data_IF_433202378857
#
_entry.id   IF_433202378857
#
_cell.length_a   1.000
_cell.length_b   1.000
_cell.length_c   1.000
_cell.angle_alpha   90.00
_cell.angle_beta   90.00
_cell.angle_gamma   90.00
#
_symmetry.space_group_name_H-M   'P 1'
#
loop_
_entity.id
_entity.type
_entity.pdbx_description
1 polymer ?
#
# COMPACT_ATOMS: atom_id res chain seq x y z
N UNK A 1 46.08 42.09 -72.80
CA UNK A 1 44.91 41.91 -73.74
C UNK A 1 43.65 41.35 -71.85
N UNK A 2 42.70 41.68 -72.64
CA UNK A 2 41.63 41.50 -71.75
C UNK A 2 42.31 40.62 -70.20
N UNK A 3 41.33 40.43 -68.93
CA UNK A 3 40.05 41.04 -68.98
C UNK A 3 39.86 42.07 -67.20
N UNK A 4 39.33 42.86 -67.07
CA UNK A 4 38.83 43.18 -65.74
C UNK A 4 37.18 42.65 -65.57
N UNK A 5 36.65 42.88 -64.19
CA UNK A 5 35.59 43.12 -63.10
C UNK A 5 35.89 42.74 -61.77
N UNK A 6 35.64 44.03 -61.26
CA UNK A 6 35.73 44.88 -59.91
C UNK A 6 34.73 44.36 -58.77
N UNK A 7 34.96 43.65 -58.05
CA UNK A 7 34.78 43.62 -56.67
C UNK A 7 34.67 44.47 -55.56
N UNK A 8 33.38 45.06 -55.96
CA UNK A 8 32.18 46.07 -54.56
C UNK A 8 33.12 46.88 -54.23
N UNK A 9 32.36 48.10 -54.11
CA UNK A 9 32.56 49.49 -53.32
C UNK A 9 31.52 49.43 -51.77
N UNK A 10 31.06 50.15 -51.18
CA UNK A 10 30.65 50.57 -50.23
C UNK A 10 28.93 50.18 -49.83
N UNK A 11 28.85 49.96 -48.36
CA UNK A 11 28.19 50.77 -47.76
C UNK A 11 28.12 50.53 -45.91
N UNK A 12 28.21 51.68 -45.67
CA UNK A 12 28.38 51.63 -43.76
C UNK A 12 26.85 51.63 -43.69
N UNK A 13 26.07 51.15 -42.82
CA UNK A 13 24.93 50.79 -41.56
C UNK A 13 24.88 50.85 -40.41
N UNK A 14 25.22 51.53 -39.65
CA UNK A 14 25.00 51.67 -38.43
C UNK A 14 24.72 49.90 -36.96
N UNK A 15 25.35 49.81 -36.51
CA UNK A 15 25.29 49.09 -35.30
C UNK A 15 23.64 48.98 -34.69
N UNK A 16 23.04 47.96 -34.57
CA UNK A 16 22.52 47.49 -33.54
C UNK A 16 21.86 45.89 -33.07
N UNK A 17 23.00 45.85 -31.94
CA UNK A 17 23.10 44.54 -30.97
C UNK A 17 21.64 44.33 -30.76
N UNK A 18 20.94 43.31 -31.10
CA UNK A 18 19.17 43.00 -30.68
C UNK A 18 19.03 41.87 -30.62
N UNK A 19 19.78 40.78 -29.84
CA UNK A 19 19.17 39.84 -29.71
C UNK A 19 18.91 39.51 -28.04
N UNK A 20 17.65 39.97 -27.07
CA UNK A 20 17.73 39.51 -26.06
C UNK A 20 17.45 38.14 -25.78
N UNK A 21 18.04 37.49 -25.13
CA UNK A 21 17.58 35.99 -24.79
C UNK A 21 16.94 36.37 -23.23
N UNK A 22 15.29 36.69 -23.76
CA UNK A 22 14.16 36.53 -22.78
C UNK A 22 13.76 35.24 -23.58
N UNK A 23 14.10 33.78 -23.40
CA UNK A 23 13.54 32.81 -23.40
C UNK A 23 12.83 32.53 -21.86
N UNK A 24 12.19 32.42 -21.25
CA UNK A 24 11.37 32.62 -20.13
C UNK A 24 11.77 31.00 -19.32
N UNK A 25 12.37 30.57 -18.27
CA UNK A 25 12.52 29.88 -17.66
C UNK A 25 11.05 28.98 -17.11
N UNK A 26 10.11 28.43 -18.10
CA UNK A 26 9.15 27.71 -17.54
C UNK A 26 9.05 27.08 -16.71
N UNK A 27 8.95 27.55 -15.36
CA UNK A 27 8.74 27.13 -13.96
C UNK A 27 7.57 25.94 -13.87
N UNK A 28 7.58 24.64 -14.73
CA UNK A 28 7.07 23.69 -14.35
C UNK A 28 6.62 23.31 -12.72
N UNK A 29 6.31 24.52 -12.29
CA UNK A 29 5.37 23.99 -10.93
C UNK A 29 3.62 23.59 -11.22
N UNK A 30 3.66 22.56 -11.95
CA UNK A 30 2.26 21.90 -11.42
C UNK A 30 2.64 21.61 -10.01
N UNK A 31 1.45 21.54 -9.38
CA UNK A 31 0.84 21.07 -8.19
C UNK A 31 0.87 19.79 -7.93
N UNK A 32 2.04 18.96 -8.19
CA UNK A 32 2.05 18.00 -8.09
C UNK A 32 0.85 17.07 -6.93
N UNK A 33 -0.42 17.86 -7.07
CA UNK A 33 -1.81 17.08 -6.07
C UNK A 33 -1.91 16.21 -6.97
N UNK A 34 -0.73 14.86 -6.94
CA UNK A 34 -1.77 14.00 -7.67
C UNK A 34 -2.74 13.51 -6.23
N UNK A 35 -3.48 13.50 -7.05
CA UNK A 35 -4.64 12.76 -5.79
C UNK A 35 -5.03 11.55 -5.68
N UNK A 36 -4.16 10.99 -4.82
CA UNK A 36 -3.87 9.75 -3.96
C UNK A 36 -5.20 8.89 -3.78
N UNK A 37 -5.71 8.78 -4.49
CA UNK A 37 -6.90 7.71 -4.32
C UNK A 37 -6.54 6.38 -3.94
N UNK A 38 -6.20 6.18 -2.77
CA UNK A 38 -5.80 4.87 -2.21
C UNK A 38 -7.29 3.70 -2.55
N UNK A 39 -7.20 3.17 -3.84
CA UNK A 39 -7.66 2.21 -4.77
C UNK A 39 -7.60 0.95 -4.26
N UNK A 40 -8.41 0.67 -2.79
CA UNK A 40 -8.30 -0.43 -1.88
C UNK A 40 -10.12 -0.98 -2.50
N UNK A 41 -9.93 -1.56 -3.89
CA UNK A 41 -11.35 -1.93 -4.14
C UNK A 41 -11.61 -3.90 -3.96
N UNK A 42 -12.44 -4.36 -3.92
CA UNK A 42 -12.42 -5.60 -3.64
C UNK A 42 -12.30 -6.34 -5.17
N UNK A 43 -12.58 -5.70 -6.44
CA UNK A 43 -12.09 -6.56 -7.44
C UNK A 43 -12.84 -7.91 -7.19
N UNK A 44 -13.39 -8.50 -7.04
CA UNK A 44 -13.91 -9.78 -6.80
C UNK A 44 -13.06 -10.85 -5.89
N UNK A 45 -12.58 -10.31 -4.99
CA UNK A 45 -11.83 -11.25 -3.96
C UNK A 45 -12.68 -12.27 -3.42
N UNK A 46 -12.86 -13.35 -3.85
CA UNK A 46 -13.78 -14.36 -3.18
C UNK A 46 -12.62 -14.87 -2.04
N UNK A 47 -13.26 -14.45 -0.61
CA UNK A 47 -12.65 -14.46 0.53
C UNK A 47 -12.54 -15.97 0.84
N UNK A 48 -11.57 -16.63 0.86
CA UNK A 48 -11.28 -18.20 1.20
C UNK A 48 -11.04 -18.96 0.01
N UNK A 49 -10.83 -19.04 -1.30
CA UNK A 49 -10.30 -19.97 -1.93
C UNK A 49 -8.92 -20.04 -2.29
N UNK A 50 -7.88 -19.25 -1.63
CA UNK A 50 -6.40 -19.84 -1.97
C UNK A 50 -5.76 -20.50 -0.93
N UNK A 51 -4.52 -21.44 -1.02
CA UNK A 51 -4.22 -21.98 -0.48
C UNK A 51 -2.98 -20.79 0.53
N UNK A 52 -3.35 -21.08 1.81
CA UNK A 52 -3.32 -20.44 3.13
C UNK A 52 -1.87 -21.10 3.78
N UNK A 53 -1.03 -20.59 4.00
CA UNK A 53 0.01 -20.79 5.09
C UNK A 53 0.44 -20.11 6.08
N UNK A 54 0.55 -20.51 7.31
CA UNK A 54 1.22 -19.95 8.27
C UNK A 54 2.21 -20.50 8.64
N UNK A 55 2.90 -19.81 9.25
CA UNK A 55 4.26 -19.68 10.07
C UNK A 55 4.64 -19.00 11.48
N UNK A 56 4.77 -19.33 12.64
CA UNK A 56 5.21 -18.61 13.78
C UNK A 56 6.36 -18.80 14.09
N UNK A 57 6.84 -17.65 14.40
CA UNK A 57 8.63 -17.84 15.09
C UNK A 57 8.31 -16.89 16.25
N UNK A 58 8.05 -17.79 17.17
CA UNK A 58 8.04 -17.80 18.76
C UNK A 58 9.16 -16.97 19.23
N UNK A 59 10.50 -17.09 18.74
CA UNK A 59 11.52 -16.66 18.97
C UNK A 59 12.14 -15.11 18.56
N UNK A 60 10.87 -14.78 17.71
CA UNK A 60 11.04 -13.17 17.40
C UNK A 60 9.75 -12.29 17.60
N UNK A 61 8.70 -13.63 18.19
CA UNK A 61 7.88 -12.89 18.13
C UNK A 61 6.91 -12.38 16.93
N UNK A 62 6.94 -13.39 15.53
CA UNK A 62 6.69 -13.03 14.11
C UNK A 62 5.46 -14.14 13.97
N UNK A 63 4.35 -13.80 13.05
CA UNK A 63 3.90 -14.49 12.40
C UNK A 63 4.06 -14.43 11.08
N UNK A 64 3.36 -15.19 9.86
CA UNK A 64 3.55 -14.38 8.60
C UNK A 64 2.41 -15.40 8.36
N UNK A 65 1.52 -14.99 7.48
CA UNK A 65 0.34 -15.87 6.85
C UNK A 65 0.70 -15.06 5.13
N UNK A 66 0.98 -16.35 4.65
CA UNK A 66 0.95 -16.52 2.87
C UNK A 66 -0.83 -16.76 1.76
N UNK A 67 -1.43 -16.06 1.39
CA UNK A 67 -2.40 -16.62 0.69
C UNK A 67 -1.92 -16.23 -0.74
N UNK A 68 -2.13 -17.78 -1.06
CA UNK A 68 -1.70 -18.07 -2.79
C UNK A 68 -2.72 -18.09 -3.14
N UNK A 69 -3.48 -17.08 -3.95
CA UNK A 69 -4.84 -16.65 -4.84
C UNK A 69 -4.15 -16.30 -6.35
N UNK A 70 -3.22 -16.63 -6.92
CA UNK A 70 -3.35 -16.19 -8.04
C UNK A 70 -2.92 -14.25 -8.35
N UNK A 71 -3.91 -13.68 -8.78
CA UNK A 71 -3.98 -12.81 -9.22
C UNK A 71 -4.48 -11.74 -7.81
N UNK A 72 -5.09 -12.52 -7.32
CA UNK A 72 -6.06 -11.89 -5.52
C UNK A 72 -4.69 -12.92 -4.34
N UNK A 73 -3.63 -12.89 -4.37
CA UNK A 73 -2.06 -13.05 -3.81
C UNK A 73 -1.99 -12.07 -2.58
N UNK A 74 -1.55 -12.31 -1.61
CA UNK A 74 -1.36 -10.96 -0.45
C UNK A 74 -0.29 -12.16 0.77
N UNK A 75 0.64 -11.44 1.07
CA UNK A 75 0.90 -12.14 2.59
C UNK A 75 0.74 -10.80 3.40
N UNK A 76 0.72 -10.95 5.27
CA UNK A 76 0.48 -10.70 5.95
C UNK A 76 1.52 -11.04 7.48
N UNK A 77 2.44 -10.07 7.76
CA UNK A 77 3.57 -10.53 8.98
C UNK A 77 2.54 -9.96 9.78
N UNK A 78 2.45 -10.37 11.41
CA UNK A 78 2.17 -9.69 12.50
C UNK A 78 3.06 -9.87 13.76
N UNK A 79 3.77 -8.53 14.02
CA UNK A 79 5.15 -8.60 14.63
C UNK A 79 4.12 -8.07 15.99
N UNK A 80 4.48 -9.30 17.22
CA UNK A 80 4.06 -9.41 18.05
C UNK A 80 4.69 -8.61 19.03
N UNK A 81 6.39 -8.39 18.91
CA UNK A 81 6.74 -7.18 19.55
C UNK A 81 6.55 -5.97 19.44
N UNK A 82 6.18 -5.27 18.09
CA UNK A 82 6.02 -3.58 18.13
C UNK A 82 4.25 -3.56 18.34
N UNK A 83 3.69 -4.95 18.16
CA UNK A 83 2.32 -5.04 18.03
C UNK A 83 1.58 -4.26 16.87
N UNK A 84 2.21 -4.16 15.80
CA UNK A 84 1.91 -3.68 14.60
C UNK A 84 1.39 -4.92 13.74
N UNK A 85 0.53 -4.97 12.62
CA UNK A 85 0.44 -6.44 11.93
C UNK A 85 0.44 -5.63 10.34
N UNK A 86 1.03 -5.79 8.93
CA UNK A 86 1.35 -5.33 7.81
C UNK A 86 0.89 -6.28 7.20
N UNK A 87 -0.30 -5.97 5.67
CA UNK A 87 -0.22 -6.76 5.01
C UNK A 87 -0.32 -6.03 3.33
N UNK A 88 0.59 -6.87 2.45
CA UNK A 88 1.00 -6.40 0.96
C UNK A 88 -0.20 -6.87 0.30
N UNK A 89 -0.31 -6.14 -0.66
CA UNK A 89 -0.84 -6.60 -1.49
C UNK A 89 -0.82 -6.80 -2.79
N UNK A 90 -0.39 -7.87 -3.68
CA UNK A 90 0.54 -7.75 -4.77
C UNK A 90 -0.19 -7.44 -5.98
N UNK A 91 -1.89 -7.58 -6.00
CA UNK A 91 -1.50 -7.02 -7.28
C UNK A 91 -2.04 -5.02 -7.14
N UNK A 92 -2.15 -5.16 -6.22
CA UNK A 92 -2.16 -3.52 -5.86
C UNK A 92 -1.22 -2.71 -5.87
N UNK A 93 0.00 -3.82 -5.70
CA UNK A 93 1.45 -3.42 -5.11
C UNK A 93 1.62 -1.63 -3.81
N UNK A 94 0.81 -2.13 -2.84
CA UNK A 94 0.73 -1.39 -2.02
C UNK A 94 1.15 -2.24 -1.02
N UNK A 95 1.12 -1.46 1.07
CA UNK A 95 1.48 -2.56 1.86
C UNK A 95 0.36 -2.04 2.76
N UNK A 96 -0.37 -2.35 3.59
CA UNK A 96 -1.22 -1.33 4.64
C UNK A 96 -0.93 -2.23 5.72
N UNK A 97 -0.86 -0.83 6.22
CA UNK A 97 0.21 -1.18 8.42
C UNK A 97 -0.89 -0.82 9.11
N UNK A 98 -0.80 -1.93 10.29
CA UNK A 98 -2.31 -1.34 11.12
C UNK A 98 -1.72 -2.12 12.58
N UNK A 99 -2.55 -1.24 13.92
CA UNK A 99 -1.93 -1.45 14.81
C UNK A 99 -2.95 -2.73 15.28
N UNK A 100 -2.16 -4.00 15.56
CA UNK A 100 -3.23 -5.29 16.08
C UNK A 100 -3.80 -5.09 17.51
N UNK A 101 -5.46 -5.53 17.07
CA UNK A 101 -6.25 -5.85 18.20
C UNK A 101 -6.12 -6.71 18.65
N UNK A 102 -5.58 -6.94 19.97
CA UNK A 102 -5.25 -8.24 20.95
C UNK A 102 -6.31 -9.10 21.61
N UNK A 103 -7.74 -8.02 21.14
CA UNK A 103 -9.00 -8.82 21.96
C UNK A 103 -10.19 -9.16 20.93
N UNK A 104 -9.13 -9.20 19.31
CA UNK A 104 -9.82 -10.11 18.65
C UNK A 104 -8.48 -11.36 17.85
N UNK A 105 -7.57 -10.41 17.46
CA UNK A 105 -6.74 -11.17 17.03
C UNK A 105 -5.81 -12.46 18.57
N UNK A 106 -5.48 -13.87 17.64
CA UNK A 106 -5.18 -14.81 18.70
C UNK A 106 -3.55 -14.18 18.59
N UNK A 107 -2.50 -14.32 20.06
CA UNK A 107 -1.83 -14.59 21.03
C UNK A 107 -0.76 -15.28 20.07
N UNK A 108 0.21 -15.11 19.89
CA UNK A 108 1.02 -15.41 19.20
C UNK A 108 1.39 -17.56 19.50
N UNK A 109 1.01 -17.24 20.89
CA UNK A 109 1.36 -18.80 21.54
C UNK A 109 -0.31 -20.02 20.85
N UNK A 110 -1.40 -18.79 20.81
CA UNK A 110 -2.87 -19.65 20.54
C UNK A 110 -2.79 -19.71 18.89
N UNK A 111 -1.93 -18.95 18.51
CA UNK A 111 -1.41 -18.75 16.71
C UNK A 111 -0.32 -20.59 16.31
N UNK A 112 0.18 -20.34 17.35
CA UNK A 112 1.12 -21.34 17.67
C UNK A 112 0.29 -23.07 17.58
N UNK A 113 -0.25 -22.99 18.37
CA UNK A 113 -1.42 -24.12 18.82
C UNK A 113 -2.11 -24.82 17.83
N UNK A 114 -2.70 -23.53 17.43
CA UNK A 114 -3.64 -24.10 15.91
C UNK A 114 -3.03 -24.19 14.98
N UNK A 115 -2.07 -23.41 14.41
CA UNK A 115 -0.86 -24.35 13.76
C UNK A 115 -0.31 -25.80 14.03
N UNK A 116 -0.24 -25.97 14.79
CA UNK A 116 0.63 -27.34 15.16
C UNK A 116 -0.50 -28.87 15.60
N UNK A 117 -1.58 -28.44 15.55
CA UNK A 117 -3.11 -28.86 16.11
C UNK A 117 -3.44 -29.17 14.42
N UNK A 118 -2.75 -28.32 13.21
CA UNK A 118 -3.43 -28.14 12.35
C UNK A 118 -4.69 -27.96 11.97
N UNK A 119 -5.86 -27.25 12.87
CA UNK A 119 -6.92 -26.76 12.97
C UNK A 119 -7.02 -25.34 11.67
N UNK A 120 -6.13 -24.86 11.50
CA UNK A 120 -6.26 -24.47 10.19
C UNK A 120 -6.35 -24.68 8.34
N UNK A 121 -6.10 -25.87 8.88
CA UNK A 121 -6.02 -27.00 7.08
C UNK A 121 -7.42 -27.79 7.10
N UNK A 122 -8.27 -27.51 6.39
CA UNK A 122 -9.53 -27.64 6.40
C UNK A 122 -10.70 -27.12 6.17
N UNK A 123 -12.10 -27.48 6.35
CA UNK A 123 -13.42 -26.94 6.17
C UNK A 123 -13.35 -26.32 7.53
N UNK A 124 -13.06 -25.18 7.92
CA UNK A 124 -12.85 -24.16 8.75
C UNK A 124 -13.79 -24.56 10.02
N UNK A 125 -13.37 -24.24 11.47
CA UNK A 125 -13.84 -25.00 12.50
C UNK A 125 -15.54 -25.03 12.23
N UNK A 126 -15.99 -26.05 13.04
CA UNK A 126 -17.92 -25.67 13.09
C UNK A 126 -18.41 -24.95 14.40
N UNK A 127 -17.57 -24.33 14.48
CA UNK A 127 -17.46 -22.81 15.06
C UNK A 127 -18.40 -21.91 14.78
N UNK A 128 -18.45 -20.59 15.65
CA UNK A 128 -19.30 -19.30 15.45
C UNK A 128 -18.38 -18.55 14.27
N UNK A 129 -18.87 -17.47 13.38
CA UNK A 129 -18.30 -16.93 12.75
C UNK A 129 -16.93 -16.19 12.85
N UNK A 130 -15.95 -16.20 11.83
CA UNK A 130 -14.85 -14.96 12.40
C UNK A 130 -15.30 -14.04 12.94
N UNK A 131 -14.46 -13.15 13.85
CA UNK A 131 -14.78 -11.81 14.17
C UNK A 131 -14.14 -11.25 13.05
N UNK A 132 -14.68 -10.25 12.82
CA UNK A 132 -14.47 -8.61 11.48
C UNK A 132 -14.01 -7.86 12.25
N UNK A 133 -12.86 -7.29 12.06
CA UNK A 133 -12.01 -5.96 11.55
C UNK A 133 -11.95 -5.27 10.74
N UNK A 134 -12.71 -4.10 10.71
CA UNK A 134 -12.46 -3.01 9.50
C UNK A 134 -11.43 -1.87 9.70
N UNK A 135 -11.17 -1.58 9.11
CA UNK A 135 -9.98 -0.38 9.08
C UNK A 135 -9.36 0.68 7.92
N UNK A 136 -9.65 1.77 8.27
CA UNK A 136 -9.91 3.35 7.48
C UNK A 136 -8.16 2.79 7.02
N UNK A 137 -8.15 3.06 5.72
CA UNK A 137 -7.10 3.53 5.38
C UNK A 137 -6.50 4.73 5.03
N UNK A 138 -5.38 5.32 5.92
CA UNK A 138 -5.21 7.26 5.57
C UNK A 138 -4.55 7.06 4.44
N UNK A 139 -5.25 8.27 3.65
CA UNK A 139 -4.49 8.32 2.32
C UNK A 139 -3.24 8.44 2.15
N UNK A 140 -2.49 9.44 3.34
CA UNK A 140 -1.36 9.38 3.41
C UNK A 140 -0.31 8.61 3.77
N UNK A 141 0.76 8.32 2.76
CA UNK A 141 1.86 7.64 2.86
C UNK A 141 2.59 7.70 4.55
N UNK A 142 3.06 6.50 4.46
CA UNK A 142 4.36 6.44 5.56
C UNK A 142 5.31 6.91 5.19
N UNK A 143 5.84 8.28 5.59
CA UNK A 143 7.44 8.45 5.19
C UNK A 143 8.76 7.51 5.96
N UNK A 144 8.14 7.07 6.86
CA UNK A 144 9.30 6.30 7.91
C UNK A 144 9.32 5.04 8.39
N UNK A 145 9.40 4.00 7.36
CA UNK A 145 9.42 2.26 8.06
C UNK A 145 9.86 1.71 9.14
N UNK A 146 10.90 2.65 9.44
CA UNK A 146 11.35 2.33 10.73
C UNK A 146 11.06 2.35 11.92
N UNK A 147 9.86 3.06 11.62
CA UNK A 147 9.23 3.09 13.22
C UNK A 147 7.94 2.26 13.44
N UNK A 148 7.72 1.21 12.54
CA UNK A 148 6.91 0.37 12.43
C UNK A 148 7.60 -0.99 13.11
N UNK A 149 9.11 -1.27 13.19
CA UNK A 149 9.58 -2.46 13.27
C UNK A 149 10.65 -2.57 12.17
N UNK A 150 11.54 -4.19 12.35
CA UNK A 150 12.38 -4.11 11.08
C UNK A 150 11.68 -5.21 10.28
N UNK A 151 10.87 -6.28 11.10
CA UNK A 151 10.18 -7.36 10.15
C UNK A 151 9.46 -6.59 9.15
N UNK A 152 8.68 -5.68 9.41
CA UNK A 152 7.12 -4.95 8.51
C UNK A 152 8.17 -3.90 8.04
N UNK A 153 9.32 -3.25 8.15
CA UNK A 153 10.24 -2.28 7.17
C UNK A 153 10.63 -3.14 5.97
N UNK A 154 11.07 -4.62 6.42
CA UNK A 154 11.87 -5.22 5.37
C UNK A 154 10.85 -5.41 4.41
N UNK A 155 9.53 -5.56 4.75
CA UNK A 155 8.19 -6.47 3.81
C UNK A 155 8.13 -5.41 3.03
N UNK A 156 7.87 -4.63 3.70
CA UNK A 156 7.16 -3.24 3.10
C UNK A 156 8.01 -2.53 2.01
N UNK A 157 9.64 -2.61 2.22
CA UNK A 157 10.78 -1.85 1.97
C UNK A 157 10.23 -1.49 0.49
N UNK A 158 10.27 -0.52 -0.12
CA UNK A 158 10.31 0.18 -1.70
C UNK A 158 8.48 -0.25 -2.37
N UNK A 159 7.98 -0.03 -1.24
CA UNK A 159 6.20 -0.32 -1.53
C UNK A 159 5.74 0.55 -0.86
N UNK A 160 4.89 1.47 -1.85
CA UNK A 160 4.25 2.40 -0.94
C UNK A 160 3.08 1.47 0.09
N UNK A 161 3.16 2.68 1.61
CA UNK A 161 2.89 1.60 2.75
C UNK A 161 2.05 2.85 3.60
N UNK A 162 0.88 2.08 4.02
CA UNK A 162 -0.60 3.13 4.46
C UNK A 162 -0.68 2.70 5.52
N UNK A 163 -0.87 3.88 6.76
CA UNK A 163 -1.65 3.42 7.85
C UNK A 163 -2.81 3.18 7.79
N UNK A 164 -3.61 2.31 9.05
CA UNK A 164 -4.88 1.83 8.64
C UNK A 164 -5.27 2.09 10.34
N UNK A 165 -6.55 2.71 10.65
CA UNK A 165 -6.97 2.57 11.98
C UNK A 165 -8.10 2.18 11.96
N UNK A 166 -8.46 1.01 12.87
CA UNK A 166 -9.35 0.40 13.07
C UNK A 166 -10.77 1.45 13.47
N UNK A 167 -11.81 1.01 12.73
CA UNK A 167 -13.06 1.70 13.05
C UNK A 167 -13.91 0.91 14.11
N UNK A 168 -14.49 1.79 14.91
CA UNK A 168 -15.25 1.23 15.70
C UNK A 168 -16.97 2.00 16.20
N UNK A 169 -18.15 1.17 16.49
CA UNK A 169 -19.30 1.79 16.71
C UNK A 169 -20.12 2.00 15.75
N UNK A 170 -20.36 3.26 16.15
CA UNK A 170 -21.21 4.11 15.08
C UNK A 170 -20.67 4.08 13.38
N UNK A 171 -19.02 4.56 13.23
CA UNK A 171 -18.63 4.66 11.90
C UNK A 171 -18.38 3.17 11.34
N UNK A 172 -18.61 2.09 11.68
CA UNK A 172 -19.19 0.77 10.77
C UNK A 172 -20.47 1.05 10.11
N UNK A 173 -21.16 2.05 10.82
CA UNK A 173 -22.98 1.70 10.07
C UNK A 173 -22.60 3.00 9.01
N UNK A 174 -21.48 3.83 9.27
CA UNK A 174 -21.67 5.20 8.15
C UNK A 174 -21.06 4.75 7.09
N UNK A 175 -20.17 3.49 6.88
CA UNK A 175 -19.23 3.54 5.71
C UNK A 175 -20.08 2.31 4.65
N UNK A 176 -19.65 3.56 3.66
CA UNK A 176 -20.28 3.09 2.23
C UNK A 176 -19.03 2.36 1.14
N UNK A 177 -18.20 1.99 1.26
CA UNK A 177 -17.38 2.14 -0.12
C UNK A 177 -16.46 0.79 0.10
N UNK A 178 -15.11 0.78 -1.35
CA UNK A 178 -15.53 -0.35 -1.48
C UNK A 178 -14.01 -0.97 -0.44
N UNK A 179 -14.32 -2.13 0.17
CA UNK A 179 -13.00 -2.90 1.22
C UNK A 179 -12.36 -3.60 0.41
N UNK A 180 -11.39 -4.23 0.53
CA UNK A 180 -10.41 -5.11 0.17
C UNK A 180 -10.49 -6.42 1.52
N UNK A 181 -11.38 -7.32 1.68
CA UNK A 181 -11.24 -7.99 2.91
C UNK A 181 -10.54 -9.61 2.66
N UNK A 182 -10.02 -9.64 4.01
CA UNK A 182 -9.42 -11.08 3.64
C UNK A 182 -9.73 -11.78 4.94
N UNK A 183 -9.97 -12.85 4.57
CA UNK A 183 -10.35 -14.27 5.28
C UNK A 183 -8.98 -14.80 5.85
N UNK A 184 -8.86 -14.61 7.24
CA UNK A 184 -7.31 -14.83 7.37
C UNK A 184 -7.66 -15.85 8.62
N UNK A 185 -6.95 -17.13 8.12
CA UNK A 185 -7.18 -18.51 8.50
C UNK A 185 -8.37 -18.69 9.27
N UNK A 186 -9.72 -18.34 8.71
CA UNK A 186 -10.78 -18.55 9.18
C UNK A 186 -11.54 -18.33 10.53
N UNK A 187 -10.40 -17.32 11.29
CA UNK A 187 -10.75 -17.09 12.72
C UNK A 187 -11.22 -15.18 12.74
N UNK A 188 -10.41 -14.69 11.59
CA UNK A 188 -10.35 -13.47 11.65
C UNK A 188 -10.68 -12.68 10.34
N UNK A 189 -11.59 -12.22 9.74
CA UNK A 189 -11.68 -11.64 8.70
C UNK A 189 -11.30 -9.86 8.93
N UNK A 190 -10.38 -9.47 7.87
CA UNK A 190 -9.74 -8.25 8.32
C UNK A 190 -10.26 -7.45 6.83
N UNK A 191 -10.46 -6.26 6.79
CA UNK A 191 -11.09 -5.41 5.81
C UNK A 191 -10.58 -4.35 5.72
N UNK A 192 -9.98 -3.84 4.58
CA UNK A 192 -9.41 -2.77 4.66
C UNK A 192 -10.00 -1.65 3.84
N UNK A 193 -10.16 -0.86 4.17
CA UNK A 193 -11.63 0.36 3.36
C UNK A 193 -10.80 1.97 2.82
N UNK A 194 -10.83 2.43 1.62
CA UNK A 194 -10.08 3.20 1.28
C UNK A 194 -11.42 4.42 1.52
N UNK A 195 -10.81 5.89 1.85
CA UNK A 195 -11.46 6.94 1.70
C UNK A 195 -12.27 7.13 0.30
N UNK A 196 -13.31 7.71 0.16
CA UNK A 196 -13.34 9.04 -0.83
C UNK A 196 -12.81 10.37 -0.77
N UNK A 197 -11.85 10.69 -1.38
CA UNK A 197 -12.52 12.21 -1.43
C UNK A 197 -13.52 12.67 -2.05
N UNK A 198 -14.67 13.25 -0.92
CA UNK A 198 -15.39 13.70 -1.45
C UNK A 198 -15.18 15.06 -2.56
N UNK A 199 -15.56 15.43 -3.39
CA UNK A 199 -15.72 16.16 -4.38
C UNK A 199 -16.73 16.99 -4.19
#
# INVERSE_FOLDING_TARGET
MLACSSVHCFREDKMKFTIVFAGLLGVFLAPALADYNINVSDDNNKAGSGQQSVSVNNEHNVANVDNNNGGNSWNSIWDYGTGFAATRLFQKKICIVHKMNKEVLPSIQSLDALVKEKKLQGKGPGGPPPKGLMYSVNPNKVDDLSKLGENIANMCRGIPTYMAEEMQGASLLFYSEKCFTTNILWIVNISFCGEKVAY
#
